data_IF_078124969193
#
_entry.id   IF_078124969193
#
_cell.length_a   1.000
_cell.length_b   1.000
_cell.length_c   1.000
_cell.angle_alpha   90.00
_cell.angle_beta   90.00
_cell.angle_gamma   90.00
#
_symmetry.space_group_name_H-M   'P 1'
#
loop_
_entity.id
_entity.type
_entity.pdbx_description
1 polymer ?
#
# COMPACT_ATOMS: atom_id res chain seq x y z
N UNK A 1 -7.68 10.57 18.43
CA UNK A 1 -7.99 10.91 17.32
C UNK A 1 -7.36 9.58 16.00
N UNK A 2 -7.75 9.49 15.56
CA UNK A 2 -7.02 8.82 14.41
C UNK A 2 -5.60 9.50 13.64
N UNK A 3 -5.00 8.45 13.20
CA UNK A 3 -3.56 8.47 12.50
C UNK A 3 -3.75 8.45 11.34
N UNK A 4 -3.19 8.93 10.34
CA UNK A 4 -2.59 8.74 9.13
C UNK A 4 -1.51 8.26 9.08
N UNK A 5 -1.39 7.26 8.45
CA UNK A 5 -0.42 6.83 7.84
C UNK A 5 -0.22 6.63 6.34
N UNK A 6 0.99 6.38 5.77
CA UNK A 6 1.25 6.45 4.19
C UNK A 6 2.47 5.80 4.36
N UNK A 7 2.06 4.46 3.57
CA UNK A 7 3.44 3.49 2.69
C UNK A 7 3.79 3.91 1.63
N UNK A 8 5.45 4.97 2.40
CA UNK A 8 5.54 6.06 0.97
C UNK A 8 6.86 4.99 0.30
N UNK A 9 6.60 5.36 -1.03
CA UNK A 9 7.95 5.13 -2.03
C UNK A 9 9.07 6.69 -2.46
N UNK A 10 9.34 7.09 -2.01
CA UNK A 10 10.01 8.49 -2.40
C UNK A 10 10.28 8.90 -3.58
N UNK A 11 10.67 7.91 -4.62
CA UNK A 11 11.20 7.26 -5.94
C UNK A 11 9.95 7.53 -6.99
N UNK A 12 8.55 7.15 -6.36
CA UNK A 12 7.56 7.56 -7.08
C UNK A 12 6.65 8.81 -6.83
N UNK A 13 6.36 9.22 -8.20
CA UNK A 13 5.93 10.42 -8.16
C UNK A 13 4.11 10.63 -7.81
N UNK A 14 3.53 9.34 -7.75
CA UNK A 14 2.02 9.18 -6.99
C UNK A 14 2.22 9.41 -5.89
N UNK A 15 3.43 8.86 -4.81
CA UNK A 15 3.58 8.93 -3.81
C UNK A 15 3.78 10.06 -3.16
N UNK A 16 4.64 10.80 -4.07
CA UNK A 16 4.92 12.03 -3.56
C UNK A 16 3.82 12.99 -3.86
N UNK A 17 3.18 12.66 -4.53
CA UNK A 17 1.72 13.62 -5.08
C UNK A 17 0.64 13.48 -3.43
N UNK A 18 0.39 12.12 -3.41
CA UNK A 18 -0.26 12.24 -2.55
C UNK A 18 0.35 12.40 -0.75
N UNK A 19 1.65 12.90 -0.81
CA UNK A 19 1.31 13.09 0.80
C UNK A 19 1.72 14.75 0.49
N UNK A 20 2.09 15.30 -0.25
CA UNK A 20 1.72 16.93 -0.73
C UNK A 20 0.54 16.83 -0.35
N UNK A 21 -0.69 16.27 -1.17
CA UNK A 21 -1.93 16.65 -0.81
C UNK A 21 -2.42 16.55 0.77
N UNK A 22 -1.89 15.62 1.31
CA UNK A 22 -2.19 15.48 2.51
C UNK A 22 -1.59 16.42 3.44
N UNK A 23 -0.79 17.20 3.26
CA UNK A 23 0.09 18.11 4.07
C UNK A 23 -0.60 19.36 3.76
N UNK A 24 -1.35 19.69 2.14
CA UNK A 24 -1.89 20.85 1.94
C UNK A 24 -3.62 20.88 2.38
N UNK A 25 -3.68 19.73 2.77
CA UNK A 25 -5.07 19.64 3.71
C UNK A 25 -4.71 19.93 5.06
N UNK A 26 -3.64 20.24 5.74
CA UNK A 26 -3.23 19.83 7.01
C UNK A 26 -2.98 18.77 8.15
N UNK A 27 -2.78 18.00 7.23
CA UNK A 27 -2.76 16.73 7.88
C UNK A 27 -0.78 16.31 7.63
N UNK A 28 -0.38 16.02 8.52
CA UNK A 28 0.71 15.27 9.19
C UNK A 28 0.87 13.91 9.30
N UNK A 29 0.86 13.15 8.12
CA UNK A 29 0.91 11.61 8.22
C UNK A 29 2.14 11.08 8.70
N UNK A 30 2.04 10.18 9.25
CA UNK A 30 3.17 9.12 9.60
C UNK A 30 3.22 8.25 8.27
N UNK A 31 4.68 8.52 7.73
CA UNK A 31 5.50 8.45 6.90
C UNK A 31 6.01 7.10 6.82
N UNK A 32 6.10 5.80 6.15
CA UNK A 32 6.56 4.64 6.36
C UNK A 32 6.98 3.99 4.90
N UNK A 33 8.29 4.43 5.29
CA UNK A 33 8.91 3.54 3.74
C UNK A 33 9.25 2.13 3.77
N UNK A 34 8.02 1.91 3.17
CA UNK A 34 7.66 0.43 3.58
C UNK A 34 9.08 -0.72 2.25
N UNK A 35 9.58 -0.63 1.83
CA UNK A 35 11.02 -0.68 1.22
C UNK A 35 11.68 -0.98 2.17
N UNK A 36 12.02 -0.31 2.74
CA UNK A 36 13.13 -0.28 4.02
C UNK A 36 12.29 -1.46 5.31
N UNK A 37 10.87 -0.94 5.64
CA UNK A 37 10.09 -1.16 6.59
C UNK A 37 9.09 -1.75 6.60
N UNK A 38 8.88 -2.84 5.84
CA UNK A 38 7.82 -3.52 5.60
C UNK A 38 6.39 -3.90 6.80
N UNK A 39 5.25 -3.38 6.49
CA UNK A 39 4.09 -3.94 7.17
C UNK A 39 4.50 -5.40 7.92
N UNK A 40 3.38 -5.47 8.98
CA UNK A 40 3.57 -7.20 9.49
C UNK A 40 2.75 -7.59 8.65
N UNK A 41 3.01 -9.13 8.99
CA UNK A 41 2.11 -10.09 8.57
C UNK A 41 0.34 -9.36 8.52
N UNK A 42 -0.21 -9.33 10.08
CA UNK A 42 -1.31 -8.51 10.26
C UNK A 42 -1.60 -7.16 9.82
N UNK A 43 -0.97 -6.36 9.75
CA UNK A 43 -0.79 -5.38 9.33
C UNK A 43 -1.52 -5.34 7.35
N UNK A 44 -0.41 -6.36 6.36
CA UNK A 44 -0.78 -6.78 5.12
C UNK A 44 -2.04 -7.37 5.21
N UNK A 45 -2.67 -8.45 5.84
CA UNK A 45 -3.73 -9.28 5.82
C UNK A 45 -4.91 -7.69 6.08
N UNK A 46 -5.24 -6.81 7.12
CA UNK A 46 -5.45 -5.61 7.06
C UNK A 46 -5.57 -4.78 5.79
N UNK A 47 -4.79 -4.76 5.50
CA UNK A 47 -4.70 -3.69 3.96
C UNK A 47 -5.44 -4.59 3.03
N UNK A 48 -5.05 -5.84 2.50
CA UNK A 48 -5.61 -7.01 1.04
C UNK A 48 -7.27 -6.89 2.06
N UNK A 49 -7.36 -6.82 2.79
CA UNK A 49 -8.96 -7.05 3.43
C UNK A 49 -9.53 -5.83 2.82
N UNK A 50 -8.86 -4.73 3.23
CA UNK A 50 -9.59 -3.67 2.62
C UNK A 50 -9.54 -2.94 0.93
N UNK A 51 -8.58 -3.14 0.44
CA UNK A 51 -8.30 -2.96 -0.89
C UNK A 51 -8.61 -3.98 -1.53
N UNK A 52 -9.34 -5.18 -1.50
CA UNK A 52 -9.70 -5.90 -2.59
C UNK A 52 -9.67 -7.33 -2.18
N UNK A 53 -9.30 -7.48 -0.80
CA UNK A 53 -9.54 -9.21 -0.50
C UNK A 53 -8.94 -10.05 -1.10
N UNK A 54 -7.62 -10.08 -1.58
CA UNK A 54 -7.04 -10.72 -2.18
C UNK A 54 -5.19 -10.26 -2.15
N UNK A 55 -4.84 -10.95 -2.13
CA UNK A 55 -3.06 -10.68 -1.76
C UNK A 55 -2.56 -10.60 -3.28
N UNK A 56 -2.94 -11.11 -4.52
CA UNK A 56 -2.71 -11.00 -5.68
C UNK A 56 -3.53 -9.70 -6.24
N UNK A 57 -4.31 -9.16 -5.81
CA UNK A 57 -4.81 -7.75 -6.50
C UNK A 57 -3.93 -6.47 -5.76
N UNK A 58 -3.45 -6.89 -4.81
CA UNK A 58 -2.45 -5.97 -4.32
C UNK A 58 -0.86 -5.85 -4.53
N UNK A 59 -0.88 -6.86 -5.57
CA UNK A 59 0.32 -7.34 -5.85
C UNK A 59 0.78 -5.95 -7.50
N UNK A 60 1.98 -6.12 -7.09
CA UNK A 60 2.77 -5.43 -8.77
C UNK A 60 3.03 -6.32 -9.57
N UNK A 61 1.91 -7.05 -10.75
CA UNK A 61 2.81 -8.09 -11.12
C UNK A 61 3.52 -7.40 -12.73
N UNK A 62 4.00 -6.34 -12.87
CA UNK A 62 5.11 -5.79 -13.72
C UNK A 62 6.86 -5.63 -13.03
N UNK A 63 6.72 -6.13 -11.62
CA UNK A 63 8.28 -6.05 -11.35
C UNK A 63 8.94 -7.19 -11.55
N UNK A 64 10.22 -7.51 -11.88
CA UNK A 64 10.65 -8.19 -12.47
C UNK A 64 10.82 -9.71 -11.09
N UNK A 65 10.73 -9.44 -10.12
CA UNK A 65 11.01 -10.50 -9.02
C UNK A 65 9.88 -11.55 -9.23
N UNK A 66 8.48 -10.64 -9.28
CA UNK A 66 6.77 -11.12 -9.77
C UNK A 66 7.22 -11.99 -10.65
N UNK A 67 7.86 -12.29 -11.67
CA UNK A 67 8.09 -13.20 -12.75
C UNK A 67 9.47 -14.56 -11.98
N UNK A 68 10.50 -13.52 -11.60
CA UNK A 68 11.56 -14.67 -10.98
C UNK A 68 11.09 -15.82 -9.91
N UNK A 69 10.52 -15.44 -9.27
CA UNK A 69 9.60 -15.78 -7.96
C UNK A 69 8.78 -16.86 -8.83
N UNK A 70 8.20 -16.77 -10.13
CA UNK A 70 6.96 -17.55 -10.29
C UNK A 70 5.67 -16.72 -9.85
N UNK A 71 5.21 -15.55 -8.94
CA UNK A 71 4.71 -15.51 -9.00
C UNK A 71 3.05 -15.57 -9.40
N UNK A 72 2.86 -15.36 -10.95
CA UNK A 72 2.27 -15.55 -11.92
C UNK A 72 0.92 -16.85 -11.70
N UNK A 73 1.75 -18.10 -11.27
CA UNK A 73 1.02 -19.11 -11.43
C UNK A 73 -0.31 -19.06 -10.26
N UNK A 74 -1.47 -19.91 -10.63
CA UNK A 74 -2.70 -19.47 -10.19
C UNK A 74 -3.07 -20.18 -9.35
N UNK A 75 -2.18 -21.37 -8.73
CA UNK A 75 -2.23 -21.79 -7.46
C UNK A 75 -1.93 -21.24 -6.44
N UNK A 76 -1.11 -20.86 -6.05
CA UNK A 76 -0.54 -20.09 -4.84
C UNK A 76 -1.45 -19.53 -3.94
N UNK A 77 -1.09 -20.03 -2.74
CA UNK A 77 -2.06 -19.60 -1.87
C UNK A 77 -1.76 -18.09 -1.47
N UNK A 78 -2.88 -17.35 -0.40
CA UNK A 78 -2.89 -16.39 -0.33
C UNK A 78 -1.80 -15.66 0.61
N UNK A 79 -1.41 -17.18 1.68
CA UNK A 79 -0.03 -17.19 2.88
C UNK A 79 1.62 -16.83 1.44
N UNK A 80 1.29 -17.57 1.01
CA UNK A 80 2.32 -17.78 0.11
C UNK A 80 2.71 -16.41 -0.82
N UNK A 81 1.68 -15.67 -1.09
CA UNK A 81 1.52 -14.30 -2.01
C UNK A 81 1.90 -13.75 -0.83
N UNK A 82 1.42 -13.64 0.32
CA UNK A 82 1.28 -12.51 1.63
C UNK A 82 3.23 -12.61 1.83
N UNK A 83 3.45 -14.06 2.02
CA UNK A 83 5.08 -14.44 1.96
C UNK A 83 5.84 -13.67 1.25
N UNK A 84 5.58 -13.36 0.01
CA UNK A 84 6.97 -12.82 -1.18
C UNK A 84 6.30 -11.23 -0.58
N UNK A 85 5.48 -10.38 -0.70
CA UNK A 85 5.01 -9.61 -0.58
C UNK A 85 6.26 -8.91 0.85
N UNK A 86 6.16 -10.14 1.88
CA UNK A 86 6.95 -9.55 3.35
C UNK A 86 8.31 -9.31 3.17
N UNK A 87 9.00 -10.53 1.86
CA UNK A 87 10.25 -10.79 1.71
C UNK A 87 10.49 -9.51 0.54
N UNK A 88 9.71 -9.21 -0.28
CA UNK A 88 10.05 -8.47 -1.73
C UNK A 88 8.63 -7.19 -1.37
N UNK A 89 9.18 -5.94 -0.54
CA UNK A 89 8.27 -5.24 -0.65
C UNK A 89 7.74 -4.45 -1.80
N UNK A 90 8.67 -4.41 -2.77
CA UNK A 90 8.51 -3.81 -4.06
C UNK A 90 7.55 -4.44 -4.54
N UNK A 91 7.16 -5.50 -4.64
CA UNK A 91 5.86 -6.32 -4.74
C UNK A 91 4.55 -5.34 -4.67
N UNK A 92 4.55 -4.78 -3.18
CA UNK A 92 3.58 -3.80 -3.03
C UNK A 92 2.79 -2.93 -4.25
N UNK A 93 1.43 -3.02 -4.02
CA UNK A 93 1.10 -1.94 -5.04
C UNK A 93 1.18 -0.50 -4.47
N UNK A 94 1.27 0.39 -5.22
CA UNK A 94 1.17 1.56 -4.39
C UNK A 94 -0.10 2.63 -4.90
N UNK A 95 -0.44 3.40 -4.15
CA UNK A 95 0.52 4.42 -2.94
C UNK A 95 -0.89 3.61 -1.51
N UNK A 96 -0.52 3.16 -0.79
CA UNK A 96 -1.54 2.85 0.13
C UNK A 96 -1.36 3.75 1.40
N UNK A 97 -2.84 4.23 1.53
CA UNK A 97 -2.99 5.17 2.78
C UNK A 97 -3.82 4.85 3.79
N UNK A 98 -3.89 5.05 5.38
CA UNK A 98 -4.52 4.09 5.47
C UNK A 98 -5.10 5.71 6.90
N UNK A 99 -6.20 5.63 7.10
CA UNK A 99 -6.77 6.82 7.44
C UNK A 99 -7.92 6.26 8.98
N UNK A 100 -8.64 7.23 9.87
CA UNK A 100 -9.52 6.94 10.23
C UNK A 100 -10.52 6.57 9.99
N UNK A 101 -10.77 6.97 8.77
CA UNK A 101 -11.90 6.52 7.66
C UNK A 101 -11.73 4.67 6.83
N UNK A 102 -10.54 4.60 6.98
CA UNK A 102 -10.79 3.46 5.93
C UNK A 102 -9.07 3.39 5.69
N UNK A 103 -9.04 2.35 5.15
CA UNK A 103 -7.76 2.16 3.90
C UNK A 103 -7.87 1.99 2.85
N UNK A 104 -6.92 2.61 2.27
CA UNK A 104 -7.28 2.67 0.48
C UNK A 104 -6.11 2.70 -0.67
N UNK A 105 -6.17 2.36 -1.57
CA UNK A 105 -4.97 2.28 -2.42
C UNK A 105 -5.29 3.49 -3.48
N UNK A 106 -4.65 4.27 -3.05
CA UNK A 106 -4.62 5.53 -3.60
C UNK A 106 -4.01 5.87 -5.12
N UNK A 107 -4.55 5.30 -5.95
CA UNK A 107 -4.18 5.60 -7.45
C UNK A 107 -5.41 5.93 -8.59
N UNK A 108 -5.38 7.04 -9.03
CA UNK A 108 -4.55 8.34 -8.61
C UNK A 108 -4.40 9.15 -7.39
N UNK A 109 -3.34 9.53 -7.04
CA UNK A 109 -3.10 9.86 -6.00
C UNK A 109 -4.25 11.04 -5.57
N UNK A 110 -5.11 11.71 -6.07
CA UNK A 110 -6.37 12.24 -5.46
C UNK A 110 -6.95 11.38 -4.68
N UNK A 111 -6.96 10.47 -5.00
CA UNK A 111 -8.02 9.24 -4.24
C UNK A 111 -7.85 9.42 -2.91
N UNK A 112 -7.03 9.89 -1.99
CA UNK A 112 -6.44 10.00 -1.08
C UNK A 112 -7.19 11.05 -0.51
N UNK A 113 -7.94 12.13 -0.38
CA UNK A 113 -8.88 13.50 -0.29
C UNK A 113 -10.25 12.14 -0.03
N UNK A 114 -10.84 11.22 -0.55
CA UNK A 114 -11.76 10.77 0.05
C UNK A 114 -11.43 9.73 1.30
N UNK A 115 -9.97 9.87 1.43
CA UNK A 115 -9.98 9.40 2.96
C UNK A 115 -10.01 9.89 4.07
N UNK A 116 -9.66 11.56 3.70
CA UNK A 116 -9.86 12.01 4.85
C UNK A 116 -11.20 12.03 5.63
N UNK A 117 -11.06 12.47 6.83
CA UNK A 117 -12.06 12.90 7.76
C UNK A 117 -12.79 14.27 7.03
N UNK A 118 -13.53 14.45 7.45
CA UNK A 118 -14.76 15.40 6.95
C UNK A 118 -14.27 16.58 7.92
N UNK A 119 -14.18 18.19 7.62
CA UNK A 119 -13.73 19.06 8.75
C UNK A 119 -14.88 18.73 9.63
#
# INVERSE_FOLDING_TARGET
>A
MGQIKIYHNPKCSNSRNALALLREHGHEPEVILYLDTPPTRQELQAIIQATGGSARDLMRSKETVYGELGLDTPQLTEDALMDAMLAHPVLMNRLIVITPKGIGLCRPPELVLDLLPSP
#
